data_IF_008308504589
#
_entry.id   IF_008308504589
#
_cell.length_a   1.000
_cell.length_b   1.000
_cell.length_c   1.000
_cell.angle_alpha   90.00
_cell.angle_beta   90.00
_cell.angle_gamma   90.00
#
_symmetry.space_group_name_H-M   'P 1'
#
loop_
_entity.id
_entity.type
_entity.pdbx_description
1 polymer ?
#
# COMPACT_ATOMS: atom_id res chain seq x y z
N UNK A 1 5.89 7.79 20.44
CA UNK A 1 6.50 6.60 19.17
C UNK A 1 7.50 5.87 20.25
N UNK A 2 8.06 6.37 20.99
CA UNK A 2 9.56 5.72 21.48
C UNK A 2 9.56 4.74 22.19
N UNK A 3 8.74 4.75 23.32
CA UNK A 3 8.01 3.82 24.33
C UNK A 3 7.85 2.19 23.73
N UNK A 4 6.80 2.47 22.51
CA UNK A 4 6.19 1.09 22.00
C UNK A 4 7.29 0.42 20.75
N UNK A 5 8.23 1.23 20.10
CA UNK A 5 9.41 0.66 19.29
C UNK A 5 10.46 0.13 20.18
N UNK A 6 10.87 0.68 21.50
CA UNK A 6 11.24 0.25 22.76
C UNK A 6 10.71 -1.22 23.24
N UNK A 7 9.93 -0.98 22.77
CA UNK A 7 8.72 -2.90 23.67
C UNK A 7 8.85 -4.03 22.51
N UNK A 8 9.41 -3.50 21.01
CA UNK A 8 9.39 -3.87 19.62
C UNK A 8 8.09 -4.11 19.21
N UNK A 9 7.35 -3.12 19.15
CA UNK A 9 5.97 -2.95 18.44
C UNK A 9 6.25 -1.14 17.84
N UNK A 10 6.12 -1.63 15.98
CA UNK A 10 6.15 -0.39 15.50
C UNK A 10 4.97 0.13 14.83
N UNK A 11 4.59 1.44 14.77
CA UNK A 11 3.13 1.82 14.54
C UNK A 11 3.81 2.57 13.49
N UNK A 12 2.79 2.70 12.17
CA UNK A 12 3.17 3.73 10.79
C UNK A 12 1.64 3.98 10.97
N UNK A 13 1.79 5.59 10.00
CA UNK A 13 0.53 6.28 9.99
C UNK A 13 0.32 6.46 8.40
N UNK A 14 0.18 6.06 7.49
CA UNK A 14 0.14 6.70 6.42
C UNK A 14 -1.19 7.40 5.55
N UNK A 15 -1.20 8.60 5.09
CA UNK A 15 -2.59 9.53 4.31
C UNK A 15 -2.32 9.84 2.85
N UNK A 16 -2.36 9.08 2.11
CA UNK A 16 -2.80 9.83 0.75
C UNK A 16 -3.47 10.83 0.18
N UNK A 17 -3.38 11.83 -0.35
CA UNK A 17 -4.51 12.66 -0.37
C UNK A 17 -4.49 13.50 -2.07
N UNK A 18 -5.54 13.10 -2.71
CA UNK A 18 -5.25 13.26 -4.23
C UNK A 18 -6.49 14.64 -5.08
N UNK A 19 -6.29 15.50 -5.22
CA UNK A 19 -6.97 16.45 -6.28
C UNK A 19 -7.20 16.37 -7.82
N UNK A 20 -8.31 15.42 -8.11
CA UNK A 20 -8.00 15.44 -9.75
C UNK A 20 -8.94 16.49 -10.58
N UNK A 21 -9.33 16.33 -11.98
CA UNK A 21 -10.00 17.19 -12.92
C UNK A 21 -9.62 16.75 -13.63
N UNK A 22 -10.99 16.33 -14.81
CA UNK A 22 -10.84 16.25 -15.81
C UNK A 22 -11.15 17.85 -16.86
N UNK A 23 -9.62 17.69 -17.52
CA UNK A 23 -9.93 19.24 -18.10
C UNK A 23 -10.26 18.96 -19.67
N UNK A 24 -10.46 17.46 -20.41
CA UNK A 24 -11.12 17.32 -21.64
C UNK A 24 -11.31 15.95 -22.41
N UNK A 25 -12.18 15.77 -22.56
CA UNK A 25 -12.70 14.26 -23.35
C UNK A 25 -13.32 13.19 -22.06
N UNK A 26 -13.21 12.05 -22.12
CA UNK A 26 -13.81 10.84 -21.39
C UNK A 26 -15.57 11.19 -21.82
N UNK A 27 -16.05 10.25 -20.68
CA UNK A 27 -17.50 9.89 -21.22
C UNK A 27 -18.38 11.29 -20.51
N UNK A 28 -17.94 11.80 -19.81
CA UNK A 28 -18.81 13.07 -19.39
C UNK A 28 -18.37 14.69 -19.43
N UNK A 29 -18.34 15.55 -20.80
CA UNK A 29 -18.49 16.47 -20.90
C UNK A 29 -18.45 17.82 -19.75
N UNK A 30 -19.75 17.84 -19.52
CA UNK A 30 -20.15 18.39 -18.48
C UNK A 30 -20.12 18.32 -17.01
N UNK A 31 -19.65 17.16 -16.38
CA UNK A 31 -19.48 16.98 -15.39
C UNK A 31 -17.31 17.16 -14.97
N UNK A 32 -16.83 18.29 -15.40
CA UNK A 32 -15.75 18.80 -15.47
C UNK A 32 -15.28 19.12 -13.94
N UNK A 33 -16.29 18.41 -12.73
CA UNK A 33 -15.86 19.26 -11.52
C UNK A 33 -14.48 18.02 -10.49
N UNK A 34 -13.82 18.78 -10.29
CA UNK A 34 -12.53 18.15 -9.53
C UNK A 34 -13.31 17.31 -8.38
N UNK A 35 -12.14 16.55 -8.36
CA UNK A 35 -12.57 15.75 -7.09
C UNK A 35 -11.40 15.53 -6.13
N UNK A 36 -11.97 15.20 -4.75
CA UNK A 36 -11.26 15.05 -3.91
C UNK A 36 -11.13 13.26 -3.69
N UNK A 37 -9.94 12.63 -3.84
CA UNK A 37 -9.89 11.08 -3.14
C UNK A 37 -8.65 11.01 -2.33
N UNK A 38 -8.75 9.91 -1.80
CA UNK A 38 -7.03 9.45 -1.18
C UNK A 38 -7.58 7.90 0.06
N UNK A 39 -6.34 7.92 0.70
CA UNK A 39 -6.37 6.66 1.33
C UNK A 39 -5.47 6.85 2.81
N UNK A 40 -6.01 5.79 3.64
CA UNK A 40 -4.75 6.07 4.88
C UNK A 40 -4.58 4.69 5.26
N UNK A 41 -3.23 4.25 6.05
CA UNK A 41 -3.17 3.28 6.44
C UNK A 41 -2.46 3.66 7.54
N UNK A 42 -2.92 1.74 8.32
CA UNK A 42 -2.42 1.78 9.60
C UNK A 42 -1.51 0.26 9.42
N UNK A 43 -0.13 0.74 9.84
CA UNK A 43 0.40 -0.50 10.03
C UNK A 43 1.50 -0.57 11.24
N UNK A 44 1.24 -1.98 11.65
CA UNK A 44 2.00 -2.83 12.56
C UNK A 44 2.86 -3.05 12.78
N UNK A 45 3.90 -3.25 12.96
CA UNK A 45 5.03 -4.40 12.78
C UNK A 45 5.78 -4.65 14.24
N UNK A 46 5.66 -6.13 14.33
CA UNK A 46 6.08 -6.18 16.05
C UNK A 46 7.43 -7.15 15.99
N UNK A 47 8.79 -6.88 16.59
CA UNK A 47 9.90 -8.13 16.87
C UNK A 47 9.71 -8.87 18.16
N UNK A 48 9.47 -9.95 17.12
CA UNK A 48 8.81 -11.46 18.16
C UNK A 48 10.06 -11.68 19.25
N UNK A 49 10.81 -11.21 19.08
CA UNK A 49 12.48 -11.34 19.84
C UNK A 49 12.52 -10.90 21.42
N UNK A 50 11.80 -9.39 20.71
CA UNK A 50 12.21 -8.50 22.11
C UNK A 50 10.59 -8.48 22.77
N UNK A 51 9.10 -9.18 22.53
CA UNK A 51 8.32 -9.03 22.87
C UNK A 51 8.00 -10.72 23.41
N UNK A 52 8.54 -12.10 23.06
CA UNK A 52 8.41 -13.33 23.24
C UNK A 52 9.08 -14.16 23.25
N UNK A 53 10.72 -13.23 23.04
CA UNK A 53 11.82 -14.37 23.03
C UNK A 53 12.22 -15.22 21.82
N UNK A 54 11.40 -14.66 20.33
CA UNK A 54 11.20 -15.75 19.23
C UNK A 54 12.25 -15.25 18.41
N UNK A 55 14.19 -15.40 18.50
CA UNK A 55 14.37 -15.32 18.28
C UNK A 55 14.61 -15.68 16.20
N UNK A 56 14.71 -14.19 15.71
CA UNK A 56 14.61 -14.04 13.97
C UNK A 56 12.76 -14.20 13.69
N UNK A 57 12.06 -14.29 14.79
CA UNK A 57 10.31 -13.70 14.62
C UNK A 57 10.00 -12.26 14.20
N UNK A 58 9.25 -12.34 13.17
CA UNK A 58 8.05 -10.89 13.27
C UNK A 58 7.31 -11.03 12.93
N UNK A 59 6.28 -10.09 13.51
CA UNK A 59 4.51 -10.20 12.67
C UNK A 59 4.30 -8.76 12.03
N UNK A 60 3.78 -8.63 11.28
CA UNK A 60 3.26 -7.71 9.94
C UNK A 60 1.68 -7.36 10.04
N UNK A 61 1.14 -6.37 10.32
CA UNK A 61 -0.19 -6.15 9.44
C UNK A 61 -0.44 -4.56 8.74
N UNK A 62 -1.01 -4.64 8.05
CA UNK A 62 -1.03 -3.45 6.75
C UNK A 62 -2.74 -3.37 6.84
N UNK A 63 -3.10 -2.35 7.55
CA UNK A 63 -4.92 -1.92 6.52
C UNK A 63 -4.62 -0.56 6.48
N UNK A 64 -5.66 -0.65 5.43
CA UNK A 64 -6.16 0.07 4.10
C UNK A 64 -7.47 0.94 4.37
N UNK A 65 -7.89 1.99 4.26
CA UNK A 65 -9.09 2.96 4.02
C UNK A 65 -9.48 3.64 3.01
N UNK A 66 -10.61 4.01 2.42
CA UNK A 66 -10.73 4.61 1.33
C UNK A 66 -11.97 5.73 1.80
N UNK A 67 -11.84 7.07 1.80
CA UNK A 67 -12.66 8.04 2.12
C UNK A 67 -13.72 8.61 1.08
N UNK A 68 -13.00 8.08 -0.68
CA UNK A 68 -13.79 9.49 -1.69
C UNK A 68 -15.30 8.28 -1.63
N UNK A 69 -16.31 9.19 -1.38
CA UNK A 69 -17.55 8.45 -2.13
C UNK A 69 -17.74 7.64 -3.96
N UNK A 70 -17.09 8.52 -4.50
CA UNK A 70 -16.40 8.07 -6.08
C UNK A 70 -15.66 7.41 -6.36
N UNK A 71 -14.41 7.59 -5.36
CA UNK A 71 -13.11 6.95 -5.91
C UNK A 71 -12.11 8.15 -6.86
N UNK A 72 -12.79 9.15 -6.65
CA UNK A 72 -11.70 10.25 -7.69
C UNK A 72 -12.82 10.68 -8.79
N UNK A 73 -12.43 10.79 -9.87
CA UNK A 73 -12.69 11.12 -11.48
C UNK A 73 -13.41 9.85 -12.31
N UNK A 74 -12.90 8.58 -12.25
CA UNK A 74 -12.56 8.09 -12.93
C UNK A 74 -13.65 8.04 -13.59
N UNK A 75 -15.06 7.07 -12.63
CA UNK A 75 -16.37 6.72 -12.84
C UNK A 75 -17.00 7.95 -13.48
N UNK A 76 -17.23 9.05 -12.68
CA UNK A 76 -17.98 10.37 -12.77
C UNK A 76 -17.99 11.03 -14.44
N UNK A 77 -16.51 10.87 -14.74
CA UNK A 77 -15.53 12.02 -15.63
C UNK A 77 -14.53 11.24 -17.24
N UNK A 78 -14.45 9.98 -16.78
CA UNK A 78 -13.13 9.93 -17.64
C UNK A 78 -13.31 8.55 -18.00
N UNK A 79 -13.96 6.97 -17.28
CA UNK A 79 -14.43 6.25 -18.06
C UNK A 79 -13.23 5.20 -17.96
N UNK A 80 -12.00 4.99 -17.72
CA UNK A 80 -11.00 4.51 -17.86
C UNK A 80 -11.54 2.85 -17.51
N UNK A 81 -10.58 1.59 -18.29
CA UNK A 81 -10.81 0.35 -18.03
C UNK A 81 -9.71 -0.08 -16.87
N UNK A 82 -8.69 0.66 -16.67
CA UNK A 82 -7.77 0.71 -15.89
C UNK A 82 -7.99 1.65 -14.50
N UNK A 83 -8.84 2.33 -14.58
CA UNK A 83 -8.87 3.89 -13.79
C UNK A 83 -7.57 4.79 -13.89
N UNK A 84 -7.79 5.59 -13.40
CA UNK A 84 -6.74 6.75 -13.49
C UNK A 84 -6.13 7.40 -12.21
N UNK A 85 -6.03 6.44 -11.01
CA UNK A 85 -5.82 6.66 -9.71
C UNK A 85 -6.11 5.40 -8.89
N UNK A 86 -5.12 4.79 -8.69
CA UNK A 86 -5.35 3.87 -7.68
C UNK A 86 -5.51 3.77 -6.28
N UNK A 87 -5.32 4.94 -6.02
CA UNK A 87 -5.79 5.45 -4.77
C UNK A 87 -7.13 5.80 -4.37
N UNK A 88 -7.43 5.90 -5.99
CA UNK A 88 -8.75 6.50 -6.31
C UNK A 88 -10.13 5.34 -5.68
N UNK A 89 -10.29 4.58 -4.83
CA UNK A 89 -11.61 4.13 -4.57
C UNK A 89 -12.65 4.26 -4.24
N UNK A 90 -14.39 3.86 -4.43
CA UNK A 90 -15.06 4.03 -3.67
C UNK A 90 -14.72 3.85 -2.13
N UNK A 91 -16.02 4.13 -0.86
CA UNK A 91 -15.50 4.68 0.32
C UNK A 91 -15.41 3.13 0.97
N UNK A 92 -14.22 2.76 1.52
CA UNK A 92 -13.72 1.65 2.55
C UNK A 92 -13.45 1.88 3.62
N UNK A 93 -13.89 1.34 5.03
CA UNK A 93 -13.66 2.12 5.84
C UNK A 93 -12.82 1.65 6.83
N UNK A 94 -11.52 0.26 6.53
CA UNK A 94 -10.53 -0.39 6.70
C UNK A 94 -10.21 -1.39 6.29
N UNK A 95 -9.83 -2.13 5.61
CA UNK A 95 -9.68 -3.27 5.15
C UNK A 95 -8.29 -3.99 5.74
N UNK A 96 -7.80 -5.18 6.21
CA UNK A 96 -6.72 -6.04 6.41
C UNK A 96 -6.28 -6.03 4.94
N UNK A 97 -5.49 -5.54 4.73
CA UNK A 97 -4.41 -5.97 3.34
C UNK A 97 -3.34 -6.92 3.44
N UNK A 98 -2.45 -6.26 4.43
CA UNK A 98 -1.60 -7.50 5.13
C UNK A 98 -1.78 -8.09 6.44
N UNK A 99 -1.56 -9.29 6.33
CA UNK A 99 -1.61 -10.12 7.77
C UNK A 99 -0.88 -10.80 7.50
N UNK A 100 0.73 -11.39 8.09
CA UNK A 100 1.92 -12.17 7.68
C UNK A 100 2.51 -12.51 8.75
N UNK A 101 3.06 -13.49 9.30
CA UNK A 101 4.36 -13.70 10.50
C UNK A 101 5.25 -14.30 9.48
N UNK A 102 6.72 -13.48 9.80
CA UNK A 102 7.57 -14.46 9.44
C UNK A 102 8.69 -14.71 10.41
N UNK A 103 9.31 -16.09 9.74
CA UNK A 103 11.10 -16.47 10.55
C UNK A 103 11.66 -17.02 9.92
N UNK A 104 12.81 -16.08 10.25
CA UNK A 104 13.84 -15.93 9.85
C UNK A 104 15.07 -17.33 10.17
N UNK A 105 16.42 -18.03 9.47
CA UNK A 105 16.40 -19.02 10.33
C UNK A 105 17.97 -19.32 9.40
N UNK A 106 18.70 -19.76 9.95
CA UNK A 106 20.48 -20.30 9.40
C UNK A 106 20.86 -18.81 8.88
N UNK A 107 21.65 -18.59 9.66
CA UNK A 107 21.68 -16.75 9.74
C UNK A 107 21.90 -16.60 8.78
N UNK A 108 20.08 -15.54 8.69
CA UNK A 108 19.21 -14.99 7.83
C UNK A 108 19.43 -15.46 6.06
N UNK A 109 19.46 -16.94 5.68
CA UNK A 109 19.82 -17.31 4.65
C UNK A 109 18.40 -17.96 4.07
N UNK A 110 17.49 -18.18 5.55
CA UNK A 110 16.35 -18.70 4.76
C UNK A 110 15.75 -17.83 5.63
N UNK A 111 14.24 -16.93 4.78
CA UNK A 111 13.44 -16.66 5.59
C UNK A 111 11.68 -17.33 4.98
N UNK A 112 10.83 -17.63 5.66
CA UNK A 112 9.71 -18.26 5.70
C UNK A 112 8.30 -17.12 6.17
N UNK A 113 7.61 -17.13 5.18
CA UNK A 113 6.71 -16.05 6.15
C UNK A 113 5.40 -17.05 4.84
N UNK A 114 4.16 -16.49 6.06
CA UNK A 114 2.92 -16.86 6.47
C UNK A 114 1.80 -16.34 6.17
N UNK A 115 1.26 -16.07 5.57
CA UNK A 115 -0.16 -15.05 5.69
C UNK A 115 -0.85 -14.74 4.35
N UNK A 116 -1.32 -13.64 4.96
CA UNK A 116 -1.63 -12.38 3.48
C UNK A 116 -0.69 -11.65 3.25
N UNK A 117 0.09 -11.28 2.16
CA UNK A 117 1.66 -10.81 1.84
C UNK A 117 0.61 -10.16 0.83
N UNK A 118 1.69 -9.06 0.30
CA UNK A 118 2.01 -7.92 -1.01
C UNK A 118 3.07 -9.22 -1.21
N UNK A 119 2.89 -9.96 -2.50
CA UNK A 119 4.58 -10.91 -3.09
C UNK A 119 5.40 -9.92 -4.33
N UNK A 120 4.93 -8.14 -3.85
CA UNK A 120 5.76 -7.04 -4.65
C UNK A 120 6.17 -6.39 -3.15
N UNK A 121 5.96 -6.70 -1.75
CA UNK A 121 7.18 -6.57 -0.37
C UNK A 121 7.80 -7.42 0.14
N UNK A 122 8.91 -7.28 1.18
CA UNK A 122 9.40 -8.24 1.41
C UNK A 122 10.99 -8.27 2.29
N UNK A 123 12.23 -8.11 1.13
CA UNK A 123 13.53 -7.38 1.16
C UNK A 123 13.48 -6.14 0.74
N UNK A 124 15.21 -5.67 1.77
CA UNK A 124 15.09 -4.27 0.67
C UNK A 124 15.96 -4.34 -0.58
N UNK A 125 15.57 -3.35 -1.65
CA UNK A 125 16.00 -3.49 -2.78
C UNK A 125 15.93 -1.94 -3.19
N UNK A 126 17.07 -1.50 -3.24
CA UNK A 126 17.52 0.56 -3.32
C UNK A 126 16.74 1.06 -2.20
N UNK A 127 16.32 0.52 -1.12
CA UNK A 127 15.60 1.33 -0.16
C UNK A 127 14.26 0.96 -0.15
N UNK A 128 14.02 0.13 -0.99
CA UNK A 128 12.44 0.17 -1.37
C UNK A 128 12.12 -1.58 -0.46
N UNK A 129 11.24 -1.89 -0.25
CA UNK A 129 10.74 -3.52 0.71
C UNK A 129 10.02 -4.43 -0.56
N UNK A 130 10.40 -5.15 -0.99
CA UNK A 130 10.26 -6.08 -2.34
C UNK A 130 10.16 -7.69 -2.45
N UNK A 131 9.32 -8.97 -2.68
CA UNK A 131 9.37 -9.44 -2.21
C UNK A 131 9.55 -10.38 -3.41
N UNK A 132 9.31 -10.37 -4.87
CA UNK A 132 9.73 -10.71 -6.44
C UNK A 132 9.58 -9.90 -7.09
N UNK A 133 9.15 -8.41 -6.61
CA UNK A 133 9.42 -7.50 -7.88
C UNK A 133 10.53 -6.76 -7.35
N UNK A 134 11.52 -6.72 -8.16
CA UNK A 134 12.40 -5.39 -7.88
C UNK A 134 12.51 -3.83 -8.63
N UNK A 135 11.13 -4.08 -9.19
CA UNK A 135 11.56 -2.68 -10.56
C UNK A 135 12.07 -1.49 -9.91
N UNK A 136 12.39 -0.95 -10.17
CA UNK A 136 13.05 0.48 -9.79
C UNK A 136 12.67 2.03 -10.81
N UNK A 137 11.62 0.98 -11.66
CA UNK A 137 10.74 2.13 -11.87
C UNK A 137 8.96 2.49 -11.90
N UNK A 138 8.62 0.98 -10.80
CA UNK A 138 6.86 0.62 -10.42
C UNK A 138 7.17 0.24 -8.99
N UNK A 139 5.70 0.32 -8.61
CA UNK A 139 6.14 -0.34 -7.15
C UNK A 139 5.27 0.48 -6.18
N UNK A 140 5.09 2.22 -6.73
CA UNK A 140 4.69 3.05 -5.63
C UNK A 140 3.72 3.97 -6.49
N UNK A 141 2.33 3.58 -5.92
CA UNK A 141 0.95 4.83 -6.28
C UNK A 141 1.87 5.94 -6.28
N UNK A 142 2.18 6.45 -5.01
CA UNK A 142 1.90 7.84 -4.45
C UNK A 142 3.54 9.06 -5.11
N UNK A 143 4.66 7.69 -5.51
CA UNK A 143 5.44 8.67 -6.31
C UNK A 143 5.77 8.65 -7.40
N UNK A 144 5.41 7.46 -8.46
CA UNK A 144 5.77 7.08 -9.61
C UNK A 144 4.65 6.82 -10.45
N UNK A 145 3.39 6.06 -10.61
CA UNK A 145 2.24 6.10 -11.12
C UNK A 145 0.82 6.16 -10.46
N UNK A 146 0.14 6.60 -10.41
CA UNK A 146 -0.96 7.05 -10.36
C UNK A 146 -2.18 6.41 -10.92
N UNK A 147 -1.68 5.94 -11.66
CA UNK A 147 -2.40 4.87 -12.93
C UNK A 147 -2.09 3.25 -12.40
N UNK A 148 -3.50 2.10 -12.10
CA UNK A 148 -3.23 1.02 -11.95
C UNK A 148 -2.18 0.30 -12.79
N UNK A 149 -2.55 0.40 -14.32
CA UNK A 149 -1.66 -0.44 -15.12
C UNK A 149 -0.52 -0.11 -15.38
N UNK A 150 0.03 0.53 -14.35
CA UNK A 150 1.64 1.13 -14.44
C UNK A 150 2.10 1.53 -12.67
N UNK A 151 1.22 0.67 -11.96
CA UNK A 151 2.03 0.78 -10.41
C UNK A 151 2.64 -0.25 -10.70
N UNK A 152 2.54 -1.43 -10.78
CA UNK A 152 3.64 -2.54 -10.46
C UNK A 152 3.99 -2.71 -12.12
N UNK A 153 5.73 -3.68 -11.39
CA UNK A 153 6.05 -4.32 -13.16
C UNK A 153 5.36 -4.97 -13.63
N UNK A 154 5.22 -5.46 -14.76
CA UNK A 154 3.94 -6.20 -15.55
C UNK A 154 4.87 -7.55 -16.14
N UNK A 155 5.83 -7.66 -15.30
CA UNK A 155 7.26 -8.65 -16.34
C UNK A 155 7.73 -9.27 -14.94
#
# INVERSE_FOLDING_TARGET
GDGLAESGIELGLGVTQIYQQNVRGGISKHRRAGRYSGSYDLEISADLRKLLGIEGGSLYMLTEGKWSKSGGIDAPSVGSAFGVNGDGAPRRSMDVSELWYEQVFADETIRLRIGKMDLTGGFDCHGCPVSFDCSSYANDETTQFLNNALINNPT
#
